data_IF_623368306224
#
_entry.id   IF_623368306224
#
_cell.length_a   1.000
_cell.length_b   1.000
_cell.length_c   1.000
_cell.angle_alpha   90.00
_cell.angle_beta   90.00
_cell.angle_gamma   90.00
#
_symmetry.space_group_name_H-M   'P 1'
#
loop_
_entity.id
_entity.type
_entity.pdbx_description
1 polymer ?
#
# COMPACT_ATOMS: atom_id res chain seq x y z
N UNK A 1 -26.97 6.49 -2.50
CA UNK A 1 -25.99 7.54 -2.68
C UNK A 1 -24.76 7.64 -1.62
N UNK A 2 -25.22 8.26 -0.22
CA UNK A 2 -24.33 8.29 0.88
C UNK A 2 -23.78 7.18 0.56
N UNK A 3 -23.95 5.62 1.38
CA UNK A 3 -22.74 4.74 1.41
C UNK A 3 -22.06 4.44 0.28
N UNK A 4 -22.41 4.81 -0.52
CA UNK A 4 -21.71 3.94 -1.94
C UNK A 4 -20.05 5.05 -2.00
N UNK A 5 -20.36 6.44 -1.31
CA UNK A 5 -19.52 6.77 -1.35
C UNK A 5 -18.56 7.19 -0.18
N UNK A 6 -19.19 6.51 0.72
CA UNK A 6 -18.45 6.38 2.25
C UNK A 6 -17.61 5.46 2.09
N UNK A 7 -17.91 4.29 1.08
CA UNK A 7 -17.13 3.20 0.89
C UNK A 7 -15.86 3.39 0.10
N UNK A 8 -15.90 3.96 -1.23
CA UNK A 8 -15.05 4.42 -1.49
C UNK A 8 -14.13 5.60 -0.87
N UNK A 9 -14.44 6.56 0.14
CA UNK A 9 -14.09 7.09 1.03
C UNK A 9 -12.98 5.98 2.02
N UNK A 10 -13.38 5.18 2.25
CA UNK A 10 -12.87 3.98 3.25
C UNK A 10 -11.93 3.13 2.86
N UNK A 11 -11.87 2.70 1.56
CA UNK A 11 -11.09 2.35 0.62
C UNK A 11 -9.57 3.24 0.80
N UNK A 12 -10.09 4.32 -0.05
CA UNK A 12 -9.02 5.26 -0.11
C UNK A 12 -8.30 5.62 0.95
N UNK A 13 -9.09 5.79 2.50
CA UNK A 13 -8.71 5.95 3.87
C UNK A 13 -7.38 4.53 4.13
N UNK A 14 -8.01 3.21 3.84
CA UNK A 14 -7.28 2.54 4.51
C UNK A 14 -6.42 1.74 3.72
N UNK A 15 -6.44 2.31 2.07
CA UNK A 15 -5.32 2.36 1.03
C UNK A 15 -4.08 2.98 1.72
N UNK A 16 -4.59 4.19 1.78
CA UNK A 16 -3.37 5.55 2.00
C UNK A 16 -2.21 4.97 3.52
N UNK A 17 -3.35 4.65 4.54
CA UNK A 17 -2.70 4.53 6.02
C UNK A 17 -1.90 3.03 5.82
N UNK A 18 -2.73 2.05 4.85
CA UNK A 18 -1.87 0.86 5.27
C UNK A 18 -0.62 0.94 4.10
N UNK A 19 -0.99 2.06 2.76
CA UNK A 19 0.71 2.01 2.03
C UNK A 19 1.76 2.67 2.88
N UNK A 20 1.48 3.74 4.00
CA UNK A 20 2.21 4.75 4.42
C UNK A 20 2.97 3.94 5.35
N UNK A 21 2.34 3.40 6.51
CA UNK A 21 2.18 2.26 7.44
C UNK A 21 3.67 0.89 6.72
N UNK A 22 3.45 0.13 5.03
CA UNK A 22 4.04 -0.84 5.17
C UNK A 22 5.50 0.11 4.19
N UNK A 23 5.43 1.44 3.26
CA UNK A 23 6.13 2.10 2.83
C UNK A 23 7.82 2.47 4.58
N UNK A 24 7.05 2.64 5.58
CA UNK A 24 7.86 3.21 6.89
C UNK A 24 8.40 1.58 6.89
N UNK A 25 7.99 0.68 7.04
CA UNK A 25 8.37 -0.76 8.01
C UNK A 25 9.15 -1.02 6.64
N UNK A 26 8.71 -1.06 5.50
CA UNK A 26 9.96 -1.37 4.39
C UNK A 26 11.09 -0.31 4.39
N UNK A 27 11.13 0.88 4.73
CA UNK A 27 12.57 1.65 4.69
C UNK A 27 13.14 1.11 5.58
N UNK A 28 12.43 0.85 6.98
CA UNK A 28 13.12 0.54 7.98
C UNK A 28 14.01 -0.72 8.57
N UNK A 29 13.32 -1.86 7.82
CA UNK A 29 13.80 -3.42 7.82
C UNK A 29 15.00 -2.66 6.77
N UNK A 30 14.53 -2.27 5.38
CA UNK A 30 15.62 -2.61 4.29
C UNK A 30 17.25 -1.41 4.86
N UNK A 31 16.63 -0.94 5.75
CA UNK A 31 17.70 0.24 6.53
C UNK A 31 18.64 -0.75 7.23
N UNK A 32 17.57 -1.29 8.07
CA UNK A 32 18.79 -1.58 9.21
C UNK A 32 19.79 -2.95 7.99
N UNK A 33 19.28 -3.93 7.23
CA UNK A 33 19.75 -4.90 6.36
C UNK A 33 20.76 -4.03 5.36
N UNK A 34 20.70 -3.16 5.22
CA UNK A 34 21.59 -2.49 3.79
C UNK A 34 22.43 -1.82 4.56
N UNK A 35 22.32 -1.02 5.08
CA UNK A 35 23.23 0.39 5.94
C UNK A 35 22.66 1.06 5.74
N UNK A 36 22.06 1.21 4.83
CA UNK A 36 22.31 2.97 4.14
C UNK A 36 20.49 3.46 4.36
N UNK A 37 20.82 4.69 4.52
CA UNK A 37 19.49 5.31 4.16
C UNK A 37 18.32 5.37 3.68
N UNK A 38 17.46 4.63 3.71
CA UNK A 38 16.20 4.74 2.97
C UNK A 38 15.25 5.34 3.72
N UNK A 39 14.16 6.39 2.63
CA UNK A 39 13.76 7.12 2.79
C UNK A 39 12.17 6.87 1.91
N UNK A 40 10.90 6.99 3.22
CA UNK A 40 9.62 6.55 2.23
C UNK A 40 9.46 8.19 1.68
N UNK A 41 8.58 8.37 0.42
CA UNK A 41 8.40 9.36 -0.24
C UNK A 41 6.93 9.49 -0.19
N UNK A 42 6.91 10.44 1.26
CA UNK A 42 5.23 10.34 1.64
C UNK A 42 4.27 10.71 0.59
N UNK A 43 4.71 11.36 -0.16
CA UNK A 43 3.09 12.01 -1.21
C UNK A 43 3.09 11.22 -2.37
N UNK A 44 4.11 10.29 -2.68
CA UNK A 44 3.75 8.86 -3.68
C UNK A 44 3.25 7.55 -3.55
N UNK A 45 3.76 7.65 -1.80
CA UNK A 45 2.95 6.35 -1.71
C UNK A 45 1.77 6.21 -1.03
N UNK A 46 0.94 8.06 -0.72
CA UNK A 46 -0.19 8.43 -0.61
C UNK A 46 -0.64 8.16 -1.63
N UNK A 47 -0.44 8.76 -3.01
CA UNK A 47 -1.13 8.49 -4.04
C UNK A 47 -1.37 7.31 -4.58
N UNK A 48 -0.51 6.43 -4.59
CA UNK A 48 -0.60 5.36 -5.13
C UNK A 48 -1.09 4.55 -3.64
N UNK A 49 -1.13 4.35 -3.01
CA UNK A 49 -1.93 3.87 -1.52
C UNK A 49 -3.18 4.28 -1.65
N UNK A 50 -3.65 5.37 -2.03
CA UNK A 50 -4.91 5.40 -2.10
C UNK A 50 -5.81 4.91 -3.81
N UNK A 51 -4.86 4.74 -4.70
CA UNK A 51 -5.30 4.44 -6.03
C UNK A 51 -5.56 3.06 -6.43
N UNK A 52 -4.37 2.43 -5.37
CA UNK A 52 -4.79 0.79 -4.90
C UNK A 52 -5.74 0.27 -4.26
N UNK A 53 -6.09 1.48 -3.25
CA UNK A 53 -7.39 1.19 -2.62
C UNK A 53 -8.53 1.20 -3.57
N UNK A 54 -8.86 2.31 -4.31
CA UNK A 54 -9.43 2.03 -5.19
C UNK A 54 -10.24 1.30 -6.19
N UNK A 55 -8.89 0.75 -6.37
CA UNK A 55 -8.65 -0.22 -7.78
C UNK A 55 -9.13 -1.84 -6.68
N UNK A 56 -8.98 -2.16 -6.07
CA UNK A 56 -9.41 -2.80 -5.26
C UNK A 56 -10.45 -3.13 -4.93
N UNK A 57 -11.55 -2.26 -5.06
CA UNK A 57 -12.54 -2.09 -4.98
C UNK A 57 -13.79 -2.43 -5.85
N UNK A 58 -13.01 -2.23 -7.13
CA UNK A 58 -13.62 -2.13 -8.72
C UNK A 58 -13.20 -3.55 -9.09
N UNK A 59 -13.39 -4.81 -8.26
CA UNK A 59 -13.05 -5.72 -8.43
C UNK A 59 -12.68 -6.52 -9.63
N UNK A 60 -11.19 -6.15 -9.15
CA UNK A 60 -10.16 -6.21 -10.38
C UNK A 60 -9.12 -6.99 -9.52
N UNK A 61 -8.85 -8.60 -10.29
CA UNK A 61 -8.20 -9.00 -9.93
C UNK A 61 -6.79 -8.88 -9.20
N UNK A 62 -6.60 -9.74 -7.73
CA UNK A 62 -5.73 -8.64 -6.94
C UNK A 62 -4.11 -9.32 -7.85
N UNK A 63 -3.95 -9.76 -8.55
CA UNK A 63 -2.80 -10.04 -9.13
C UNK A 63 -2.41 -8.98 -10.11
N UNK A 64 -3.84 -8.72 -10.73
CA UNK A 64 -3.42 -7.21 -11.84
C UNK A 64 -2.98 -6.09 -10.92
N UNK A 65 -3.80 -5.86 -10.04
CA UNK A 65 -3.32 -4.98 -9.04
C UNK A 65 -1.88 -4.99 -8.40
N UNK A 66 -1.69 -5.91 -8.48
CA UNK A 66 0.06 -6.17 -7.84
C UNK A 66 0.92 -5.81 -8.49
N UNK A 67 0.73 -5.84 -10.24
CA UNK A 67 1.61 -6.13 -11.67
C UNK A 67 1.50 -4.62 -11.47
N UNK A 68 0.20 -3.88 -11.66
CA UNK A 68 0.22 -2.73 -12.07
C UNK A 68 0.93 -1.47 -10.35
N UNK A 69 0.91 -2.04 -9.74
CA UNK A 69 1.63 -1.47 -8.62
C UNK A 69 3.13 -1.64 -8.40
N UNK A 70 3.50 -2.52 -9.00
CA UNK A 70 5.11 -2.90 -9.58
C UNK A 70 5.34 -2.36 -10.63
N UNK A 71 4.81 -2.23 -11.35
CA UNK A 71 5.65 -1.04 -12.85
C UNK A 71 5.13 -0.04 -12.65
N UNK A 72 4.17 0.87 -11.99
CA UNK A 72 4.06 2.13 -11.56
C UNK A 72 5.69 2.37 -10.83
N UNK A 73 5.90 1.33 -9.44
CA UNK A 73 6.65 1.66 -8.68
C UNK A 73 7.94 2.09 -9.25
N UNK A 74 8.15 0.96 -10.02
CA UNK A 74 9.43 1.01 -10.84
C UNK A 74 9.57 1.84 -11.95
N UNK A 75 8.52 2.27 -12.62
CA UNK A 75 8.59 3.28 -13.45
C UNK A 75 8.78 4.72 -13.07
N UNK A 76 8.36 4.89 -12.09
CA UNK A 76 8.08 6.35 -10.91
C UNK A 76 9.47 6.53 -10.21
N UNK A 77 10.36 5.19 -9.83
CA UNK A 77 11.65 5.18 -9.49
C UNK A 77 12.81 5.75 -10.74
N UNK A 78 12.43 5.03 -11.91
CA UNK A 78 12.87 5.56 -12.82
C UNK A 78 13.21 7.34 -13.10
N UNK A 79 11.81 7.74 -12.86
CA UNK A 79 11.69 8.97 -12.70
C UNK A 79 12.46 9.89 -11.38
N UNK A 80 13.40 9.31 -10.57
CA UNK A 80 13.49 9.64 -9.60
C UNK A 80 12.56 10.01 -8.35
N UNK A 81 11.21 9.67 -8.62
CA UNK A 81 10.22 9.36 -7.94
C UNK A 81 9.72 8.73 -7.53
N UNK A 82 10.32 7.52 -7.08
CA UNK A 82 10.41 6.36 -6.22
C UNK A 82 8.94 6.24 -4.88
N UNK A 83 8.50 5.24 -4.61
CA UNK A 83 7.87 5.17 -2.75
C UNK A 83 8.72 5.18 -1.75
N UNK A 84 9.83 4.44 -2.18
CA UNK A 84 11.13 4.61 -1.65
C UNK A 84 12.21 5.08 -2.45
N UNK A 85 12.75 6.50 -1.53
CA UNK A 85 14.44 7.08 -1.96
C UNK A 85 15.16 6.65 -1.91
N UNK A 86 15.97 6.12 -2.26
CA UNK A 86 17.47 5.77 -2.06
C UNK A 86 18.19 6.43 -2.61
N UNK A 87 19.14 6.75 -1.83
CA UNK A 87 20.74 7.72 -1.97
C UNK A 87 21.28 7.00 -2.93
N UNK A 88 22.57 8.42 -3.61
CA UNK A 88 23.26 7.97 -4.71
C UNK A 88 24.17 6.25 -4.85
N UNK A 89 24.49 5.63 -3.59
CA UNK A 89 26.07 4.75 -3.84
C UNK A 89 24.90 3.66 -3.57
N UNK A 90 23.62 3.52 -3.41
CA UNK A 90 23.10 2.06 -3.38
C UNK A 90 22.91 1.16 -4.80
N UNK A 91 23.20 -0.13 -4.58
CA UNK A 91 22.82 -0.89 -5.98
C UNK A 91 21.52 -1.13 -6.51
N UNK A 92 21.67 -1.13 -7.39
CA UNK A 92 20.19 -0.67 -8.44
C UNK A 92 19.28 -1.51 -8.13
N UNK A 93 20.36 -3.07 -7.87
CA UNK A 93 19.31 -4.26 -7.75
C UNK A 93 18.63 -4.24 -6.10
N UNK A 94 19.07 -3.20 -5.35
CA UNK A 94 18.14 -3.62 -3.86
C UNK A 94 17.70 -1.99 -4.45
N UNK A 95 17.81 -1.09 -4.86
CA UNK A 95 16.93 -0.15 -5.28
C UNK A 95 15.65 -0.79 -6.09
N UNK A 96 15.35 -1.77 -6.81
CA UNK A 96 14.05 -2.50 -7.38
C UNK A 96 13.67 -3.14 -6.55
N UNK A 97 15.05 -4.10 -6.00
CA UNK A 97 14.09 -5.00 -4.73
C UNK A 97 13.14 -4.12 -3.55
N UNK A 98 13.63 -2.91 -3.03
CA UNK A 98 12.95 -2.10 -2.61
C UNK A 98 11.44 -1.42 -2.70
N UNK A 99 11.28 -1.23 -4.35
CA UNK A 99 10.12 -0.97 -5.10
C UNK A 99 9.24 -1.94 -4.77
N UNK A 100 9.71 -3.01 -5.31
CA UNK A 100 8.97 -4.36 -5.54
C UNK A 100 8.44 -4.81 -4.14
N UNK A 101 9.19 -4.78 -3.04
CA UNK A 101 8.56 -5.27 -1.34
C UNK A 101 7.68 -4.19 -0.93
N UNK A 102 7.91 -3.25 -1.53
CA UNK A 102 6.76 -2.20 -0.70
C UNK A 102 5.46 -2.52 -1.54
N UNK A 103 5.37 -2.45 -3.06
CA UNK A 103 4.65 -2.88 -3.27
C UNK A 103 3.52 -4.58 -3.60
N UNK A 104 4.52 -5.57 -2.67
CA UNK A 104 3.85 -6.30 -2.51
C UNK A 104 3.32 -6.69 -1.25
N UNK A 105 4.05 -5.88 -0.16
CA UNK A 105 3.51 -6.19 1.42
C UNK A 105 2.61 -4.71 1.62
N UNK A 106 2.23 -4.13 0.27
CA UNK A 106 1.46 -3.15 0.04
C UNK A 106 0.03 -3.99 -0.23
N UNK A 107 -0.10 -4.33 -1.58
CA UNK A 107 -1.17 -5.26 -2.30
C UNK A 107 -1.74 -6.38 -1.54
N UNK A 108 -1.33 -7.19 -1.27
CA UNK A 108 -0.91 -7.93 -0.84
C UNK A 108 -2.39 -8.21 0.35
N UNK A 109 -1.67 -7.66 1.45
CA UNK A 109 -2.58 -7.29 2.79
C UNK A 109 -3.68 -6.24 2.48
N UNK A 110 -3.41 -5.93 1.68
CA UNK A 110 -4.48 -4.68 1.64
C UNK A 110 -5.88 -5.31 0.50
N UNK A 111 -5.71 -6.20 -0.05
CA UNK A 111 -6.79 -6.98 -0.37
C UNK A 111 -7.31 -7.93 0.26
N UNK A 112 -6.32 -8.61 1.05
CA UNK A 112 -7.14 -9.30 2.64
C UNK A 112 -8.22 -8.08 3.34
N UNK A 113 -7.88 -7.14 3.61
CA UNK A 113 -7.69 -5.91 4.47
C UNK A 113 -9.63 -5.25 3.75
N UNK A 114 -9.52 -5.22 2.66
CA UNK A 114 -10.62 -4.84 1.73
C UNK A 114 -11.30 -5.83 1.20
N UNK A 115 -10.95 -7.04 1.97
CA UNK A 115 -11.76 -8.62 1.42
C UNK A 115 -13.40 -8.27 2.00
N UNK A 116 -14.24 -8.42 1.14
CA UNK A 116 -15.50 -8.24 1.58
C UNK A 116 -16.19 -6.98 1.48
N UNK A 117 -15.74 -6.00 1.33
CA UNK A 117 -16.11 -4.53 1.41
C UNK A 117 -16.95 -4.61 -0.30
N UNK A 118 -18.23 -4.45 -0.40
CA UNK A 118 -18.86 -4.49 -1.65
C UNK A 118 -19.75 -3.07 -2.08
N UNK A 119 -19.25 -2.76 -3.96
CA UNK A 119 -20.00 -1.40 -3.86
C UNK A 119 -21.92 -1.98 -3.68
N UNK A 120 -21.56 -2.72 -3.98
CA UNK A 120 -23.09 -3.66 -4.65
C UNK A 120 -24.30 -3.74 -3.18
N UNK A 121 -23.63 -3.53 -2.16
CA UNK A 121 -24.48 -3.98 -0.82
C UNK A 121 -23.83 -3.12 0.02
N UNK A 122 -23.92 -1.57 0.39
CA UNK A 122 -23.09 -0.60 0.93
C UNK A 122 -23.67 -1.12 2.52
N UNK A 123 -23.29 -1.75 3.11
CA UNK A 123 -23.79 -1.48 4.81
C UNK A 123 -22.73 -1.02 5.88
N UNK A 124 -22.87 -0.45 6.81
CA UNK A 124 -21.96 -0.30 8.11
C UNK A 124 -21.20 -1.45 8.50
N UNK A 125 -21.66 -2.36 8.50
CA UNK A 125 -21.15 -3.49 9.07
C UNK A 125 -19.73 -3.86 8.17
N UNK A 126 -19.83 -3.65 6.56
CA UNK A 126 -18.33 -3.50 6.24
C UNK A 126 -17.52 -2.78 5.96
N UNK A 127 -18.24 -1.57 6.34
CA UNK A 127 -16.98 -0.65 6.84
C UNK A 127 -16.12 -0.86 8.33
N UNK A 128 -16.93 -0.83 8.92
CA UNK A 128 -16.34 -1.88 10.61
C UNK A 128 -15.44 -2.92 10.22
N UNK A 129 -15.70 -3.94 9.66
CA UNK A 129 -15.18 -5.14 9.37
C UNK A 129 -13.60 -4.93 9.03
N UNK A 130 -14.06 -3.84 7.75
CA UNK A 130 -12.58 -3.91 6.92
C UNK A 130 -11.71 -3.01 7.60
N UNK A 131 -12.43 -2.00 8.74
CA UNK A 131 -11.42 -1.40 9.99
C UNK A 131 -11.24 -2.42 10.99
N UNK A 132 -12.00 -3.28 11.20
CA UNK A 132 -10.94 -3.75 12.19
C UNK A 132 -9.79 -5.08 11.71
N UNK A 133 -10.12 -5.30 10.51
CA UNK A 133 -9.20 -6.26 9.59
C UNK A 133 -7.59 -5.21 9.50
N UNK A 134 -7.94 -3.79 9.38
CA UNK A 134 -6.87 -2.66 9.29
C UNK A 134 -5.92 -2.61 10.59
N UNK A 135 -6.93 -2.56 11.39
CA UNK A 135 -6.26 -2.27 12.84
C UNK A 135 -5.84 -3.82 13.34
N UNK A 136 -6.20 -5.16 13.23
CA UNK A 136 -5.70 -6.18 13.58
C UNK A 136 -4.42 -6.53 12.96
N UNK A 137 -4.31 -6.11 11.02
CA UNK A 137 -3.35 -6.34 10.69
C UNK A 137 -2.40 -4.93 11.10
N UNK A 138 -2.27 -3.72 11.41
CA UNK A 138 -1.59 -2.85 12.31
C UNK A 138 -1.03 -3.16 13.41
N UNK A 139 -1.47 -4.19 14.43
CA UNK A 139 -1.38 -4.54 15.80
C UNK A 139 -0.25 -5.24 15.81
N UNK A 140 -0.41 -6.22 14.83
CA UNK A 140 0.45 -7.66 14.50
C UNK A 140 1.76 -7.51 13.78
N UNK A 141 1.63 -5.91 13.23
CA UNK A 141 3.48 -5.09 13.19
C UNK A 141 3.60 -4.69 14.39
N UNK A 142 3.43 -4.15 14.93
CA UNK A 142 3.89 -2.79 16.04
C UNK A 142 3.86 -3.34 17.70
N UNK A 143 2.58 -4.32 17.64
CA UNK A 143 2.48 -4.56 18.83
C UNK A 143 2.85 -6.09 19.35
N UNK A 144 3.45 -6.94 18.36
CA UNK A 144 3.38 -8.51 18.68
C UNK A 144 4.88 -8.36 18.82
#
# INVERSE_FOLDING_TARGET
MIYKKNISLTALTIGTLWALTMSIVVSVVLSFISGFPLKPNILIVISLGGIAGIVILSSVKSTTILLLMITSSILLNALTYGPITTGQDISYLLNYFSQALFAISTVLPLAKILSGLSIHDPGRHEIEAAFIKFSSGFGLIFLQ
#
